data_IF_822150857184
#
_entry.id   IF_822150857184
#
_cell.length_a   1.000
_cell.length_b   1.000
_cell.length_c   1.000
_cell.angle_alpha   90.00
_cell.angle_beta   90.00
_cell.angle_gamma   90.00
#
_symmetry.space_group_name_H-M   'P 1'
#
loop_
_entity.id
_entity.type
_entity.pdbx_description
1 polymer ?
#
# COMPACT_ATOMS: atom_id res chain seq x y z
N UNK A 1 -14.61 45.15 0.28
CA UNK A 1 -13.30 44.73 -0.47
C UNK A 1 -13.72 43.08 0.53
N UNK A 2 -14.74 42.48 0.74
CA UNK A 2 -14.81 41.26 1.87
C UNK A 2 -15.26 40.14 0.99
N UNK A 3 -14.94 39.83 -0.47
CA UNK A 3 -15.31 38.91 -0.82
C UNK A 3 -14.11 37.63 -0.96
N UNK A 4 -12.72 38.10 -1.36
CA UNK A 4 -12.00 37.51 -1.17
C UNK A 4 -11.45 36.76 0.19
N UNK A 5 -11.70 36.85 0.95
CA UNK A 5 -11.23 36.54 2.03
C UNK A 5 -12.21 35.02 2.58
N UNK A 6 -13.32 35.18 2.61
CA UNK A 6 -13.92 33.81 2.59
C UNK A 6 -13.67 32.87 1.41
N UNK A 7 -13.11 33.30 0.72
CA UNK A 7 -12.92 31.98 -0.57
C UNK A 7 -11.64 31.41 -0.74
N UNK A 8 -10.53 31.61 0.40
CA UNK A 8 -9.46 30.98 0.71
C UNK A 8 -9.69 29.71 1.90
N UNK A 9 -10.59 30.38 3.23
CA UNK A 9 -10.82 29.42 3.88
C UNK A 9 -11.54 28.28 3.93
N UNK A 10 -12.15 27.92 2.46
CA UNK A 10 -12.98 26.85 2.09
C UNK A 10 -12.18 26.09 1.30
N UNK A 11 -11.22 26.34 0.33
CA UNK A 11 -10.21 25.90 0.11
C UNK A 11 -9.17 25.10 1.04
N UNK A 12 -9.07 25.97 1.78
CA UNK A 12 -7.55 25.34 2.65
C UNK A 12 -8.11 24.38 3.67
N UNK A 13 -9.89 23.85 3.60
CA UNK A 13 -10.21 23.31 4.45
C UNK A 13 -10.40 21.48 3.23
N UNK A 14 -10.51 21.12 2.61
CA UNK A 14 -10.82 20.14 1.68
C UNK A 14 -9.80 19.08 1.95
N UNK A 15 -10.09 18.05 2.37
CA UNK A 15 -8.73 17.03 2.05
C UNK A 15 -10.51 15.70 1.60
N UNK A 16 -8.94 14.80 0.88
CA UNK A 16 -9.52 13.53 -0.20
C UNK A 16 -8.58 12.91 0.28
N UNK A 17 -9.51 11.51 0.59
CA UNK A 17 -8.25 10.54 0.84
C UNK A 17 -8.92 9.22 -0.20
N UNK A 18 -8.01 8.49 -1.30
CA UNK A 18 -7.75 7.67 -2.11
C UNK A 18 -7.20 6.49 -2.08
N UNK A 19 -6.28 6.33 -0.79
CA UNK A 19 -4.76 5.46 -0.80
C UNK A 19 -5.81 4.32 0.01
N UNK A 20 -6.79 4.03 -0.29
CA UNK A 20 -7.81 3.25 0.45
C UNK A 20 -9.35 3.77 0.14
N UNK A 21 -10.40 3.64 1.09
CA UNK A 21 -11.50 3.64 1.21
C UNK A 21 -11.46 5.28 0.97
N UNK A 22 -12.59 5.49 0.02
CA UNK A 22 -12.96 7.37 -0.72
C UNK A 22 -13.88 7.84 0.76
N UNK A 23 -12.61 8.75 1.42
CA UNK A 23 -12.74 9.61 2.74
C UNK A 23 -12.52 11.27 1.73
N UNK A 24 -13.65 11.75 2.22
CA UNK A 24 -14.23 13.67 1.44
C UNK A 24 -14.42 13.99 3.23
N UNK A 25 -13.68 14.98 3.51
CA UNK A 25 -13.62 16.19 4.79
C UNK A 25 -13.53 17.90 3.95
N UNK A 26 -14.11 18.21 4.40
CA UNK A 26 -14.35 19.79 4.45
C UNK A 26 -14.42 20.47 5.92
N UNK A 27 -13.45 21.28 6.38
CA UNK A 27 -13.13 21.47 7.25
C UNK A 27 -13.44 20.26 8.65
N UNK A 28 -12.78 19.51 8.02
CA UNK A 28 -12.97 18.09 9.41
C UNK A 28 -14.48 17.45 8.82
N UNK A 29 -14.98 18.31 8.49
CA UNK A 29 -16.17 17.20 8.39
C UNK A 29 -16.75 16.47 7.37
N UNK A 30 -16.72 14.99 7.46
CA UNK A 30 -17.18 14.17 6.91
C UNK A 30 -18.15 14.58 5.20
N UNK A 31 -17.82 14.59 3.94
CA UNK A 31 -18.86 14.88 3.06
C UNK A 31 -19.16 13.69 2.26
N UNK A 32 -20.36 13.30 2.40
CA UNK A 32 -20.87 12.16 1.93
C UNK A 32 -21.35 11.91 0.71
N UNK A 33 -20.56 11.72 -0.38
CA UNK A 33 -20.73 11.42 -1.82
C UNK A 33 -21.44 10.02 -2.12
N UNK A 34 -22.31 10.12 -2.44
CA UNK A 34 -23.31 8.51 -2.66
C UNK A 34 -23.37 7.70 -3.93
N UNK A 35 -23.39 8.54 -4.79
CA UNK A 35 -23.44 8.50 -6.42
C UNK A 35 -21.91 7.64 -6.90
N UNK A 36 -21.62 6.68 -7.44
CA UNK A 36 -20.30 5.60 -8.13
C UNK A 36 -20.27 6.96 -9.04
N UNK A 37 -20.44 7.58 -9.78
CA UNK A 37 -20.29 8.11 -11.15
C UNK A 37 -19.38 9.79 -10.52
N UNK A 38 -19.95 10.14 -9.27
CA UNK A 38 -19.76 11.55 -8.57
C UNK A 38 -18.53 10.85 -7.90
N UNK A 39 -18.44 9.66 -7.21
CA UNK A 39 -16.96 9.67 -6.67
C UNK A 39 -15.90 8.84 -7.70
N UNK A 40 -16.36 8.67 -8.74
CA UNK A 40 -14.62 8.77 -10.18
C UNK A 40 -14.63 9.59 -10.61
N UNK A 41 -15.65 10.79 -10.58
CA UNK A 41 -15.31 12.37 -11.48
C UNK A 41 -14.01 12.72 -10.07
N UNK A 42 -14.58 13.00 -8.84
CA UNK A 42 -13.61 13.20 -7.78
C UNK A 42 -12.32 13.17 -7.93
N UNK A 43 -12.28 11.18 -7.90
CA UNK A 43 -11.13 10.51 -7.78
C UNK A 43 -10.05 10.92 -8.89
N UNK A 44 -10.86 10.86 -9.77
CA UNK A 44 -9.97 11.62 -11.82
C UNK A 44 -8.85 12.99 -10.93
N UNK A 45 -10.20 13.58 -10.88
CA UNK A 45 -9.85 14.97 -10.71
C UNK A 45 -8.54 15.26 -9.46
N UNK A 46 -9.07 14.36 -8.57
CA UNK A 46 -8.19 14.56 -7.31
C UNK A 46 -6.61 14.08 -7.76
N UNK A 47 -6.53 12.66 -8.69
CA UNK A 47 -5.15 12.23 -8.32
C UNK A 47 -4.41 13.10 -9.60
N UNK A 48 -5.07 14.37 -10.32
CA UNK A 48 -4.56 15.11 -10.88
C UNK A 48 -4.94 16.48 -10.01
N UNK A 49 -4.29 17.07 -8.98
CA UNK A 49 -4.90 17.93 -7.93
C UNK A 49 -4.21 19.53 -8.04
N UNK A 50 -4.61 19.89 -8.57
CA UNK A 50 -3.92 21.71 -9.42
C UNK A 50 -3.67 21.52 -10.62
N UNK A 51 -3.98 20.25 -11.56
CA UNK A 51 -3.81 20.13 -12.97
C UNK A 51 -5.25 20.10 -13.68
N UNK A 52 -4.96 20.38 -15.18
CA UNK A 52 -6.33 20.05 -16.11
C UNK A 52 -6.57 18.90 -16.32
N UNK A 53 -8.17 18.25 -16.36
CA UNK A 53 -8.79 17.29 -16.91
C UNK A 53 -9.58 17.56 -17.64
N UNK A 54 -9.31 17.02 -19.38
CA UNK A 54 -10.09 17.86 -20.34
C UNK A 54 -11.85 16.72 -19.80
N UNK A 55 -12.37 16.93 -20.86
CA UNK A 55 -13.83 16.82 -20.83
C UNK A 55 -13.90 15.35 -21.06
N UNK A 56 -12.54 15.10 -22.44
CA UNK A 56 -12.87 13.34 -23.25
C UNK A 56 -12.05 12.16 -21.74
N UNK A 57 -11.16 12.73 -21.32
CA UNK A 57 -10.71 11.50 -20.22
C UNK A 57 -11.67 11.58 -19.18
N UNK A 58 -12.12 12.86 -18.70
CA UNK A 58 -13.10 12.64 -17.66
C UNK A 58 -14.52 11.97 -18.13
N UNK A 59 -15.01 11.81 -19.18
CA UNK A 59 -16.04 10.89 -20.03
C UNK A 59 -15.34 9.91 -19.65
N UNK A 60 -14.22 9.10 -20.81
CA UNK A 60 -13.70 8.29 -20.74
C UNK A 60 -13.84 7.18 -19.32
N UNK A 61 -13.54 8.32 -18.05
CA UNK A 61 -13.23 7.63 -16.70
C UNK A 61 -14.45 7.25 -16.14
N UNK A 62 -15.73 7.81 -16.21
CA UNK A 62 -16.55 7.60 -15.75
C UNK A 62 -17.87 6.99 -16.43
N UNK A 63 -17.48 6.62 -17.78
CA UNK A 63 -18.37 5.82 -18.78
C UNK A 63 -17.48 4.59 -19.07
N UNK A 64 -16.20 4.41 -19.59
CA UNK A 64 -15.41 3.42 -20.31
C UNK A 64 -15.69 3.96 -22.09
N UNK A 65 -15.82 2.59 -22.38
CA UNK A 65 -16.23 2.95 -24.10
C UNK A 65 -17.51 2.70 -23.87
N UNK A 66 -18.76 3.01 -23.31
CA UNK A 66 -20.08 3.38 -23.28
C UNK A 66 -20.46 4.87 -23.23
N UNK A 67 -20.09 5.53 -23.72
CA UNK A 67 -20.08 7.00 -23.75
C UNK A 67 -21.66 7.54 -23.76
N UNK A 68 -22.25 8.44 -23.37
CA UNK A 68 -23.84 9.24 -23.65
C UNK A 68 -23.62 9.90 -24.59
N UNK A 69 -24.60 9.84 -25.68
CA UNK A 69 -24.64 10.37 -26.42
C UNK A 69 -24.07 12.06 -26.91
N UNK A 70 -24.17 13.02 -25.17
CA UNK A 70 -23.30 14.20 -24.99
C UNK A 70 -22.42 13.71 -24.08
N UNK A 71 -21.58 13.58 -24.52
CA UNK A 71 -20.57 13.35 -22.93
C UNK A 71 -20.38 14.48 -22.29
N UNK A 72 -20.19 16.05 -23.35
CA UNK A 72 -19.40 17.26 -22.75
C UNK A 72 -20.57 17.63 -21.78
N UNK A 73 -22.20 17.59 -21.77
CA UNK A 73 -23.33 17.75 -21.55
C UNK A 73 -23.36 16.87 -19.80
N UNK A 74 -23.35 15.67 -20.05
CA UNK A 74 -23.07 14.68 -18.24
C UNK A 74 -21.95 15.51 -17.88
N UNK A 75 -20.82 15.47 -18.46
CA UNK A 75 -20.05 15.31 -17.55
C UNK A 75 -20.02 16.92 -16.55
N UNK A 76 -20.39 18.39 -17.46
CA UNK A 76 -21.13 19.21 -16.83
C UNK A 76 -21.94 18.71 -15.96
N UNK A 77 -22.89 18.01 -16.03
CA UNK A 77 -23.81 17.54 -14.61
C UNK A 77 -23.59 17.02 -13.91
N UNK A 78 -22.59 16.14 -13.65
CA UNK A 78 -21.68 15.66 -12.68
C UNK A 78 -20.97 16.42 -11.92
N UNK A 79 -19.97 17.58 -12.69
CA UNK A 79 -19.23 18.84 -11.76
C UNK A 79 -20.10 19.50 -11.16
N UNK A 80 -21.61 20.04 -11.95
CA UNK A 80 -22.48 20.74 -11.09
C UNK A 80 -22.95 20.11 -9.91
N UNK A 81 -23.32 19.20 -9.49
CA UNK A 81 -23.58 18.23 -8.78
C UNK A 81 -22.27 18.03 -7.53
N UNK A 82 -21.05 17.90 -7.83
CA UNK A 82 -19.88 17.81 -7.07
C UNK A 82 -19.70 18.82 -6.87
N UNK A 83 -19.91 20.13 -7.49
CA UNK A 83 -19.44 21.45 -6.88
C UNK A 83 -20.51 21.88 -5.65
N UNK A 84 -21.84 21.05 -5.70
CA UNK A 84 -22.64 21.45 -4.42
C UNK A 84 -22.40 20.63 -3.61
N UNK A 85 -21.69 19.45 -3.31
CA UNK A 85 -21.29 18.44 -2.82
C UNK A 85 -19.64 19.07 -1.59
N UNK A 86 -18.98 19.42 -2.72
CA UNK A 86 -17.52 20.00 -2.01
C UNK A 86 -17.35 21.53 -1.45
N UNK A 87 -17.73 22.21 -2.68
CA UNK A 87 -17.92 23.25 -2.72
C UNK A 87 -17.85 24.03 -3.87
N UNK A 88 -18.26 25.21 -3.83
CA UNK A 88 -18.29 25.45 -5.60
C UNK A 88 -16.68 26.18 -6.37
N UNK A 89 -16.12 26.48 -5.06
CA UNK A 89 -14.96 26.69 -5.18
C UNK A 89 -13.67 26.16 -5.38
N UNK A 90 -13.68 24.54 -5.48
CA UNK A 90 -12.94 23.29 -5.51
C UNK A 90 -12.65 22.85 -6.64
N UNK A 91 -13.60 23.46 -7.82
CA UNK A 91 -13.61 22.65 -9.45
C UNK A 91 -13.67 23.97 -10.00
N UNK A 92 -12.54 24.55 -10.64
CA UNK A 92 -12.39 25.41 -11.57
C UNK A 92 -13.10 25.10 -12.83
N UNK A 93 -13.58 25.63 -14.02
CA UNK A 93 -13.49 25.57 -15.30
C UNK A 93 -12.26 25.89 -16.00
N UNK A 94 -11.87 24.67 -17.03
CA UNK A 94 -11.01 25.46 -17.89
C UNK A 94 -11.22 25.39 -19.43
N UNK A 95 -10.92 26.00 -20.33
CA UNK A 95 -11.44 25.64 -21.57
C UNK A 95 -11.53 24.81 -22.32
N UNK A 96 -10.84 23.56 -21.58
CA UNK A 96 -11.19 21.94 -22.69
C UNK A 96 -11.08 21.18 -21.32
N UNK A 97 -11.69 21.61 -20.21
CA UNK A 97 -12.47 20.79 -19.08
C UNK A 97 -12.71 21.12 -17.68
N UNK A 98 -11.80 20.21 -16.38
CA UNK A 98 -11.98 21.02 -15.35
C UNK A 98 -10.83 20.98 -14.35
N UNK A 99 -10.32 21.56 -13.55
CA UNK A 99 -9.58 21.09 -12.61
C UNK A 99 -10.23 21.36 -10.85
N UNK A 100 -9.53 20.33 -10.18
CA UNK A 100 -9.64 20.60 -9.15
C UNK A 100 -8.70 21.55 -8.20
N UNK A 101 -9.22 22.81 -7.90
CA UNK A 101 -8.45 24.02 -7.17
C UNK A 101 -8.15 23.84 -5.64
N UNK A 102 -7.09 22.58 -5.13
CA UNK A 102 -7.10 22.66 -4.19
C UNK A 102 -5.15 22.57 -3.63
N UNK A 103 -4.92 22.38 -2.57
CA UNK A 103 -3.35 21.97 -2.68
C UNK A 103 -3.30 20.71 -2.63
N UNK A 104 -2.06 20.50 -3.65
CA UNK A 104 -2.43 18.47 -3.65
C UNK A 104 -1.78 18.12 -2.90
N UNK A 105 -1.60 18.47 -1.58
CA UNK A 105 -0.57 18.35 -0.49
C UNK A 105 -2.16 18.14 0.70
N UNK A 106 -3.69 18.34 0.16
CA UNK A 106 -4.93 18.28 0.86
C UNK A 106 -5.32 16.59 0.36
N UNK A 107 -4.70 16.03 -0.93
CA UNK A 107 -5.24 14.92 -1.26
C UNK A 107 -3.83 13.91 -0.78
N UNK A 108 -4.52 12.67 -0.46
CA UNK A 108 -3.14 11.52 -0.13
C UNK A 108 -2.07 11.08 -1.05
N UNK A 109 -2.64 11.04 -2.49
CA UNK A 109 -1.98 10.57 -4.03
C UNK A 109 -0.73 11.54 -4.43
N UNK A 110 -1.15 12.56 -4.73
CA UNK A 110 -0.38 13.37 -5.03
C UNK A 110 0.87 13.86 -3.87
N UNK A 111 0.17 13.84 -2.57
CA UNK A 111 0.69 13.91 -1.26
C UNK A 111 2.07 12.84 -1.08
N UNK A 112 1.49 11.64 -1.61
CA UNK A 112 2.27 10.44 -1.28
C UNK A 112 3.01 10.39 -2.44
N UNK A 113 3.00 10.73 -3.45
CA UNK A 113 3.82 10.75 -4.71
C UNK A 113 4.72 11.89 -4.21
N UNK A 114 4.85 12.98 -3.90
CA UNK A 114 6.10 13.74 -3.56
C UNK A 114 6.58 13.24 -1.95
N UNK A 115 6.42 13.19 -1.22
CA UNK A 115 7.03 12.35 -0.21
C UNK A 115 8.32 11.20 -0.88
N UNK A 116 7.84 10.58 -1.44
CA UNK A 116 8.25 9.53 -2.03
C UNK A 116 9.18 9.39 -2.48
N UNK A 117 9.03 10.75 -3.73
CA UNK A 117 9.98 11.32 -4.25
C UNK A 117 10.86 12.64 -3.59
N UNK A 118 10.77 12.93 -2.56
CA UNK A 118 11.89 13.50 -1.49
C UNK A 118 12.81 12.25 -0.57
N UNK A 119 12.01 11.84 -0.06
CA UNK A 119 13.06 10.61 0.50
C UNK A 119 13.63 10.38 -0.37
N UNK A 120 13.36 9.89 -2.31
CA UNK A 120 14.48 9.84 -2.68
C UNK A 120 15.87 10.30 -3.18
N UNK A 121 15.45 11.83 -2.86
CA UNK A 121 16.33 12.94 -2.96
C UNK A 121 16.76 13.00 -1.47
N UNK A 122 16.65 13.03 -0.23
CA UNK A 122 17.01 12.95 0.97
C UNK A 122 17.89 11.07 1.35
N UNK A 123 17.65 10.48 0.14
CA UNK A 123 18.48 8.76 0.46
C UNK A 123 19.94 9.30 1.25
N UNK A 124 20.17 8.53 2.20
CA UNK A 124 21.38 8.24 3.41
C UNK A 124 21.09 9.11 4.13
N UNK A 125 20.33 10.35 4.18
CA UNK A 125 20.30 11.20 5.56
C UNK A 125 19.12 11.01 6.21
N UNK A 126 19.26 11.51 7.13
CA UNK A 126 18.79 11.50 8.09
C UNK A 126 16.93 11.68 8.11
N UNK A 127 16.45 12.42 6.99
CA UNK A 127 15.00 12.88 6.87
C UNK A 127 14.52 11.90 5.96
N UNK A 128 15.22 11.12 5.27
CA UNK A 128 14.86 9.96 4.50
C UNK A 128 13.76 9.07 5.28
N UNK A 129 14.41 8.26 6.27
CA UNK A 129 13.10 7.62 6.81
C UNK A 129 11.71 8.21 7.24
N UNK A 130 11.80 9.46 7.98
CA UNK A 130 10.50 10.28 7.97
C UNK A 130 9.82 10.29 7.37
N UNK A 131 10.37 10.83 5.93
CA UNK A 131 9.61 10.77 5.23
C UNK A 131 9.36 10.08 3.88
N UNK A 132 9.41 8.70 4.41
CA UNK A 132 9.03 7.28 3.86
C UNK A 132 7.98 7.09 5.07
N UNK A 133 8.25 6.53 6.38
CA UNK A 133 6.86 6.60 7.08
C UNK A 133 5.81 7.40 7.12
N UNK A 134 6.13 8.88 6.97
CA UNK A 134 4.81 9.73 6.32
C UNK A 134 4.03 9.30 5.45
N UNK A 135 4.91 8.66 4.43
CA UNK A 135 4.23 8.25 3.04
C UNK A 135 3.31 6.95 3.00
N UNK A 136 4.23 6.26 4.11
CA UNK A 136 3.82 4.82 4.56
C UNK A 136 2.05 5.14 5.61
N UNK A 137 2.20 5.87 6.08
CA UNK A 137 0.64 6.79 7.16
C UNK A 137 -0.15 6.96 6.11
N UNK A 138 -0.17 7.13 4.78
CA UNK A 138 -0.93 7.83 3.70
C UNK A 138 -2.15 6.56 3.17
N UNK A 139 -1.51 5.22 3.20
CA UNK A 139 -1.95 4.14 2.52
C UNK A 139 -2.91 3.72 3.55
N UNK A 140 -4.08 3.59 3.83
CA UNK A 140 -5.29 2.66 4.43
C UNK A 140 -5.69 1.72 4.07
N UNK A 141 -5.57 1.29 2.66
CA UNK A 141 -6.05 0.24 1.85
C UNK A 141 -6.01 -0.15 0.76
N UNK A 142 -6.93 -1.03 -0.14
CA UNK A 142 -6.83 -0.57 -1.04
C UNK A 142 -6.50 0.63 -2.24
N UNK A 143 -6.26 1.11 -3.20
CA UNK A 143 -6.69 2.58 -3.46
C UNK A 143 -7.60 2.26 -4.52
N UNK A 144 -8.59 3.38 -4.17
CA UNK A 144 -9.66 3.98 -4.80
C UNK A 144 -10.81 2.93 -4.50
N UNK A 145 -10.73 2.64 -3.05
CA UNK A 145 -11.80 1.31 -2.64
C UNK A 145 -13.28 2.42 -2.83
N UNK A 146 -14.18 1.69 -2.88
CA UNK A 146 -15.49 2.42 -3.25
C UNK A 146 -15.86 3.36 -4.35
N UNK A 147 -14.79 3.22 -5.65
CA UNK A 147 -14.60 4.01 -6.69
C UNK A 147 -14.85 3.22 -7.83
N UNK A 148 -16.34 3.28 -8.88
CA UNK A 148 -16.14 2.41 -9.65
C UNK A 148 -15.55 3.30 -11.21
N UNK A 149 -14.28 3.29 -11.29
CA UNK A 149 -14.01 4.12 -12.46
C UNK A 149 -12.62 2.90 -13.07
N UNK A 150 -13.02 2.49 -14.63
CA UNK A 150 -11.98 1.28 -15.11
C UNK A 150 -11.14 1.99 -15.63
N UNK A 151 -10.67 3.40 -16.06
CA UNK A 151 -9.71 3.98 -16.16
C UNK A 151 -8.58 4.40 -14.87
N UNK A 152 -9.41 4.55 -13.75
CA UNK A 152 -8.23 4.72 -12.51
C UNK A 152 -7.49 3.47 -12.55
N UNK A 153 -8.34 1.98 -12.72
CA UNK A 153 -7.98 0.93 -12.15
C UNK A 153 -6.95 0.40 -13.33
N UNK A 154 -6.88 0.90 -14.63
CA UNK A 154 -6.11 0.49 -15.45
C UNK A 154 -4.97 1.78 -15.68
N UNK A 155 -5.01 2.98 -15.57
CA UNK A 155 -3.94 3.73 -16.15
C UNK A 155 -3.34 4.30 -14.89
N UNK A 156 -3.85 4.21 -13.44
CA UNK A 156 -3.04 4.69 -12.25
C UNK A 156 -2.58 3.91 -11.36
N UNK A 157 -3.71 2.87 -11.21
CA UNK A 157 -3.89 2.39 -9.84
C UNK A 157 -2.25 1.36 -9.94
N UNK A 158 -1.90 1.05 -10.93
CA UNK A 158 -0.32 -0.22 -11.26
C UNK A 158 0.84 1.45 -11.38
N UNK A 159 1.23 1.70 -11.50
CA UNK A 159 2.12 2.64 -11.04
C UNK A 159 2.07 3.30 -9.77
N UNK A 160 0.74 3.65 -9.38
CA UNK A 160 0.57 3.57 -7.39
C UNK A 160 1.11 2.06 -6.59
N UNK A 161 0.88 1.43 -7.44
CA UNK A 161 1.05 0.24 -6.36
C UNK A 161 2.52 -0.01 -6.19
N UNK A 162 3.19 0.28 -7.63
CA UNK A 162 4.80 -0.47 -8.07
C UNK A 162 5.30 1.17 -7.02
N UNK A 163 5.03 2.33 -7.22
CA UNK A 163 5.68 2.98 -5.93
C UNK A 163 5.51 2.94 -4.54
N UNK A 164 4.13 2.09 -4.01
CA UNK A 164 3.88 1.37 -2.49
C UNK A 164 4.81 0.87 -2.36
N UNK A 165 4.79 -0.54 -3.24
CA UNK A 165 5.80 -1.45 -3.38
C UNK A 165 7.25 -0.91 -2.49
N UNK A 166 7.57 -0.08 -3.34
CA UNK A 166 9.26 0.42 -3.51
C UNK A 166 9.26 0.98 -2.43
N UNK A 167 7.96 1.62 -1.63
CA UNK A 167 8.56 2.57 -0.90
C UNK A 167 8.54 1.41 0.56
N UNK A 168 7.71 0.81 0.48
CA UNK A 168 7.45 -0.04 1.85
C UNK A 168 8.78 -0.80 1.84
N UNK A 169 9.61 -1.40 0.34
CA UNK A 169 10.61 -2.31 0.72
C UNK A 169 12.19 -1.04 1.10
N UNK A 170 11.93 -0.06 0.71
CA UNK A 170 12.84 0.94 1.81
C UNK A 170 12.80 1.47 2.80
N UNK A 171 11.44 1.44 3.34
CA UNK A 171 11.13 1.30 4.84
C UNK A 171 11.66 0.31 5.13
N UNK A 172 11.81 -1.29 5.09
CA UNK A 172 12.40 -2.00 5.49
C UNK A 172 13.51 -2.07 5.63
N UNK A 173 14.43 -1.97 4.23
CA UNK A 173 15.46 -2.32 4.22
C UNK A 173 16.45 -0.68 5.37
N UNK A 174 15.59 -0.16 5.34
CA UNK A 174 15.88 1.33 6.39
C UNK A 174 15.63 0.53 8.10
N UNK A 175 14.49 0.38 8.21
CA UNK A 175 14.22 -0.81 9.32
C UNK A 175 15.80 -1.96 9.86
N UNK A 176 15.75 -2.48 8.94
CA UNK A 176 16.93 -3.53 9.08
C UNK A 176 18.19 -3.31 9.54
N UNK A 177 19.01 -2.19 8.88
CA UNK A 177 20.08 -0.85 9.21
C UNK A 177 19.76 -0.54 10.69
N UNK A 178 19.16 -0.75 10.98
CA UNK A 178 18.25 0.27 12.39
C UNK A 178 18.39 -0.94 13.64
N UNK A 179 18.50 -2.50 12.66
CA UNK A 179 17.99 -3.60 14.34
C UNK A 179 16.69 -3.41 14.69
N UNK A 180 15.67 -2.62 13.66
CA UNK A 180 14.24 -3.08 14.28
C UNK A 180 13.29 -4.33 13.31
N UNK A 181 13.60 -4.92 13.68
CA UNK A 181 12.92 -6.67 12.92
C UNK A 181 11.93 -7.04 13.62
N UNK A 182 11.44 -7.25 14.30
CA UNK A 182 9.87 -7.53 14.71
C UNK A 182 9.04 -7.30 14.25
N UNK A 183 8.31 -5.92 14.08
CA UNK A 183 7.32 -5.39 13.40
C UNK A 183 7.17 -5.34 12.47
N UNK A 184 8.49 -5.67 11.61
CA UNK A 184 8.53 -5.73 9.64
C UNK A 184 7.56 -6.95 9.59
N UNK A 185 7.70 -8.53 9.90
CA UNK A 185 7.47 -9.50 9.95
C UNK A 185 6.08 -9.59 9.46
N UNK A 186 5.33 -9.42 9.93
CA UNK A 186 3.73 -9.42 9.94
C UNK A 186 3.09 -8.38 8.44
N UNK A 187 3.70 -7.85 8.59
CA UNK A 187 3.53 -6.53 7.32
C UNK A 187 4.24 -7.18 6.03
N UNK A 188 4.93 -7.66 5.98
CA UNK A 188 5.80 -8.36 4.71
C UNK A 188 5.06 -9.79 4.31
N UNK A 189 5.28 -10.65 5.47
CA UNK A 189 4.05 -11.79 5.07
C UNK A 189 3.43 -11.43 3.94
N UNK A 190 1.97 -10.11 4.61
CA UNK A 190 1.14 -9.84 4.26
C UNK A 190 1.29 -8.86 2.39
N UNK A 191 2.12 -8.28 2.56
CA UNK A 191 2.36 -8.14 1.21
C UNK A 191 3.12 -9.28 0.05
N UNK A 192 3.77 -10.00 0.83
CA UNK A 192 4.33 -11.12 0.14
C UNK A 192 3.34 -11.92 -0.27
N UNK A 193 2.26 -12.53 0.71
CA UNK A 193 1.29 -13.21 -0.36
C UNK A 193 0.70 -12.53 -1.09
N UNK A 194 0.40 -11.29 -0.65
CA UNK A 194 -0.68 -10.19 -2.43
C UNK A 194 0.60 -10.03 -3.45
N UNK A 195 1.87 -10.47 -3.32
CA UNK A 195 2.80 -10.04 -4.78
C UNK A 195 3.43 -11.52 -4.60
N UNK A 196 2.96 -12.43 -5.09
CA UNK A 196 3.81 -13.41 -4.64
C UNK A 196 4.81 -13.39 -5.65
N UNK A 197 4.99 -13.09 -6.91
CA UNK A 197 5.91 -13.24 -8.21
C UNK A 197 7.60 -12.30 -7.45
N UNK A 198 7.07 -11.21 -6.41
CA UNK A 198 7.70 -10.17 -6.05
C UNK A 198 8.60 -10.87 -5.36
N UNK A 199 10.02 -11.34 -6.20
CA UNK A 199 11.07 -12.11 -5.14
C UNK A 199 12.03 -11.10 -4.25
N UNK A 200 11.61 -9.91 -4.58
CA UNK A 200 12.41 -8.58 -3.66
C UNK A 200 11.92 -8.71 -2.19
N UNK A 201 10.26 -8.61 -1.91
CA UNK A 201 9.63 -8.95 -0.91
C UNK A 201 9.77 -10.12 0.34
N UNK A 202 10.20 -11.46 -0.71
CA UNK A 202 10.10 -12.40 0.06
C UNK A 202 11.87 -12.28 0.29
N UNK A 203 12.57 -11.82 -0.42
CA UNK A 203 14.03 -11.51 0.17
C UNK A 203 14.01 -10.89 1.55
N UNK A 204 13.29 -9.76 1.41
CA UNK A 204 13.90 -9.22 2.77
C UNK A 204 12.72 -9.78 3.73
N UNK A 205 11.45 -10.48 3.65
CA UNK A 205 11.14 -11.34 4.56
C UNK A 205 11.97 -12.52 5.31
N UNK A 206 12.85 -12.95 4.15
CA UNK A 206 14.24 -14.02 4.26
C UNK A 206 14.81 -13.38 5.65
N UNK A 207 15.28 -12.14 5.18
CA UNK A 207 16.34 -11.53 5.88
C UNK A 207 16.07 -11.26 7.32
N UNK A 208 14.54 -10.40 7.45
CA UNK A 208 14.17 -10.14 8.94
C UNK A 208 13.96 -11.65 9.74
N UNK A 209 13.15 -12.45 9.05
CA UNK A 209 13.02 -14.16 9.50
C UNK A 209 14.25 -14.04 10.16
N UNK A 210 15.60 -14.52 9.28
CA UNK A 210 17.11 -15.09 9.94
C UNK A 210 17.55 -13.68 11.26
N UNK A 211 17.49 -12.80 11.17
CA UNK A 211 17.68 -11.58 11.67
C UNK A 211 16.89 -11.70 13.46
N UNK A 212 15.95 -12.55 13.28
CA UNK A 212 15.01 -12.96 14.18
C UNK A 212 14.60 -13.94 14.96
N UNK A 213 16.17 -14.77 14.15
CA UNK A 213 16.47 -15.67 14.88
C UNK A 213 15.57 -17.31 14.29
N UNK A 214 14.62 -16.63 13.73
CA UNK A 214 13.04 -18.05 12.83
C UNK A 214 13.63 -18.19 11.61
N UNK A 215 15.28 -18.68 11.40
CA UNK A 215 15.69 -19.31 10.61
C UNK A 215 15.01 -20.40 9.90
N UNK A 216 14.77 -21.29 10.44
CA UNK A 216 13.93 -22.69 9.83
C UNK A 216 12.90 -22.44 9.18
N UNK A 217 12.28 -21.25 9.28
CA UNK A 217 10.76 -21.10 8.62
C UNK A 217 10.87 -20.07 7.37
N UNK A 218 12.62 -19.56 7.73
CA UNK A 218 13.30 -18.58 6.28
C UNK A 218 13.21 -19.62 5.49
N UNK A 219 13.97 -20.45 5.48
CA UNK A 219 14.35 -21.57 4.83
C UNK A 219 13.22 -22.45 4.27
N UNK A 220 12.20 -22.68 5.36
CA UNK A 220 10.71 -23.29 4.50
C UNK A 220 10.35 -22.03 3.74
N UNK A 221 9.78 -21.05 3.93
CA UNK A 221 9.59 -19.76 3.16
C UNK A 221 10.50 -19.78 1.95
N UNK A 222 11.50 -19.91 1.91
CA UNK A 222 12.32 -19.66 0.25
C UNK A 222 11.98 -20.71 -0.49
N UNK A 223 12.18 -22.61 0.49
CA UNK A 223 11.71 -23.32 -0.65
C UNK A 223 9.98 -23.86 -1.30
N UNK A 224 9.72 -22.40 -0.16
CA UNK A 224 7.38 -22.43 -1.03
C UNK A 224 7.75 -21.90 -2.35
N UNK A 225 8.70 -20.86 -2.43
CA UNK A 225 8.62 -19.77 -3.15
C UNK A 225 10.08 -20.40 -4.44
N UNK A 226 10.70 -21.26 -4.27
CA UNK A 226 11.21 -21.65 -5.34
C UNK A 226 10.67 -22.58 -5.79
N UNK A 227 9.32 -23.61 -5.39
CA UNK A 227 8.61 -24.52 -6.00
C UNK A 227 7.77 -23.85 -7.08
N UNK A 228 6.95 -22.33 -6.30
CA UNK A 228 6.19 -21.23 -7.29
C UNK A 228 6.68 -21.02 -8.26
N UNK A 229 7.72 -20.62 -8.05
CA UNK A 229 8.54 -19.75 -8.89
C UNK A 229 8.55 -20.85 -10.44
N UNK A 230 9.03 -22.16 -9.89
CA UNK A 230 9.13 -23.18 -11.01
C UNK A 230 7.70 -23.45 -11.72
N UNK A 231 6.59 -23.82 -10.90
CA UNK A 231 5.65 -23.97 -11.12
C UNK A 231 4.64 -23.07 -12.09
N UNK A 232 4.73 -21.57 -11.88
CA UNK A 232 4.07 -20.81 -12.43
C UNK A 232 4.86 -19.48 -13.56
N UNK A 233 6.46 -20.10 -13.25
CA UNK A 233 7.31 -19.72 -14.31
C UNK A 233 8.25 -19.75 -15.26
N UNK A 234 8.10 -21.57 -14.69
CA UNK A 234 9.28 -22.57 -14.97
C UNK A 234 10.59 -21.52 -14.96
N UNK A 235 10.70 -20.99 -13.65
CA UNK A 235 12.05 -20.42 -13.19
C UNK A 235 13.19 -20.78 -12.16
N UNK A 236 14.05 -20.79 -12.22
CA UNK A 236 14.26 -20.60 -10.89
C UNK A 236 14.51 -19.09 -9.85
N UNK A 237 14.48 -19.14 -8.35
CA UNK A 237 14.83 -17.93 -7.75
C UNK A 237 16.18 -17.60 -8.21
N UNK A 238 16.28 -15.53 -8.55
CA UNK A 238 16.80 -14.90 -8.65
C UNK A 238 18.22 -15.10 -8.17
N UNK A 239 19.76 -14.68 -8.67
CA UNK A 239 21.17 -14.92 -8.12
C UNK A 239 20.84 -13.90 -6.19
N UNK A 240 19.77 -12.96 -6.57
CA UNK A 240 19.92 -12.28 -5.17
C UNK A 240 19.41 -13.33 -4.14
N UNK A 241 17.87 -13.88 -3.91
CA UNK A 241 17.56 -14.77 -3.17
C UNK A 241 18.09 -16.00 -2.92
N UNK A 242 18.61 -16.40 -4.20
CA UNK A 242 19.65 -17.62 -3.96
C UNK A 242 20.88 -16.78 -3.15
N UNK A 243 21.62 -16.07 -2.71
CA UNK A 243 22.81 -15.67 -2.03
C UNK A 243 22.22 -15.55 -1.00
N UNK A 244 20.83 -14.82 -1.02
CA UNK A 244 19.85 -14.70 1.16
C UNK A 244 20.34 -16.38 1.53
N UNK A 245 19.59 -17.04 0.57
CA UNK A 245 19.36 -18.36 1.11
C UNK A 245 20.98 -18.94 1.33
N UNK A 246 21.65 -18.82 0.41
CA UNK A 246 23.37 -18.95 1.02
C UNK A 246 23.82 -18.60 2.51
N UNK A 247 23.43 -17.14 2.34
CA UNK A 247 23.96 -16.67 3.65
C UNK A 247 22.72 -17.39 5.03
N UNK A 248 21.68 -17.18 4.86
CA UNK A 248 20.83 -18.10 5.99
C UNK A 248 21.37 -19.67 6.40
N UNK A 249 21.78 -20.36 5.12
CA UNK A 249 22.79 -21.98 5.19
C UNK A 249 23.65 -21.44 6.22
N UNK A 250 24.35 -20.89 6.17
CA UNK A 250 25.75 -20.44 6.45
C UNK A 250 25.58 -19.82 8.43
N UNK A 251 24.82 -19.29 8.30
CA UNK A 251 24.53 -18.58 9.69
C UNK A 251 24.63 -19.71 10.62
N UNK A 252 24.16 -21.06 10.41
CA UNK A 252 24.04 -21.70 11.58
C UNK A 252 22.78 -21.39 12.50
N UNK A 253 22.21 -22.67 12.82
CA UNK A 253 21.29 -22.82 14.17
C UNK A 253 21.65 -21.70 15.30
N UNK A 254 21.69 -20.23 15.74
CA UNK A 254 21.89 -19.55 16.58
C UNK A 254 21.24 -20.80 17.70
N UNK A 255 21.68 -21.11 18.73
CA UNK A 255 21.25 -21.84 20.01
C UNK A 255 20.45 -20.40 20.56
N UNK A 256 19.61 -21.02 21.08
CA UNK A 256 18.40 -19.76 21.58
C UNK A 256 19.13 -19.82 23.02
N UNK A 257 19.35 -18.27 23.42
CA UNK A 257 19.99 -18.21 24.96
C UNK A 257 18.81 -19.22 25.72
N UNK A 258 19.43 -19.93 26.49
CA UNK A 258 18.61 -20.61 26.89
C UNK A 258 18.39 -19.99 28.48
N UNK A 259 17.54 -18.82 28.50
CA UNK A 259 17.13 -18.25 29.80
C UNK A 259 16.89 -19.56 30.61
N UNK A 260 17.37 -19.69 31.56
CA UNK A 260 17.86 -21.01 32.19
C UNK A 260 16.32 -22.19 32.17
N UNK A 261 16.55 -22.73 31.73
CA UNK A 261 15.98 -24.31 31.83
C UNK A 261 16.56 -25.09 33.01
N UNK A 262 16.11 -25.07 34.05
CA UNK A 262 16.44 -25.98 35.38
C UNK A 262 15.82 -27.65 34.66
N UNK A 263 17.55 -27.83 34.70
CA UNK A 263 17.77 -29.65 33.71
C UNK A 263 16.17 -29.88 34.34
N UNK A 264 15.77 -30.77 33.60
CA UNK A 264 14.63 -31.85 33.56
C UNK A 264 14.74 -33.42 33.67
N UNK A 265 15.58 -33.95 34.65
CA UNK A 265 15.46 -35.51 34.30
C UNK A 265 14.47 -36.16 34.43
N UNK A 266 13.40 -36.10 33.38
CA UNK A 266 12.69 -37.31 32.78
C UNK A 266 12.99 -38.26 31.96
N UNK A 267 12.95 -39.50 32.34
CA UNK A 267 13.14 -40.86 31.86
C UNK A 267 11.85 -40.70 30.23
N UNK A 268 12.54 -40.48 28.75
CA UNK A 268 11.21 -40.61 27.85
C UNK A 268 11.42 -42.19 27.40
N UNK A 269 10.44 -42.60 27.55
CA UNK A 269 10.20 -44.28 26.60
C UNK A 269 9.94 -43.92 25.44
N UNK A 270 10.12 -44.76 23.90
CA UNK A 270 9.51 -44.38 23.11
C UNK A 270 7.88 -44.93 22.50
N UNK A 271 7.24 -44.08 21.91
CA UNK A 271 6.56 -43.90 20.93
C UNK A 271 5.48 -42.67 20.69
N UNK A 272 4.69 -42.69 19.63
CA UNK A 272 4.43 -42.17 18.98
C UNK A 272 4.30 -40.37 19.09
N UNK A 273 4.36 -40.34 17.64
CA UNK A 273 4.95 -38.75 17.22
C UNK A 273 3.48 -37.98 17.12
N UNK A 274 3.35 -36.87 17.71
CA UNK A 274 2.65 -35.87 17.84
C UNK A 274 3.30 -34.44 18.11
N UNK A 275 3.83 -34.10 17.42
CA UNK A 275 3.84 -32.24 17.48
C UNK A 275 2.98 -31.36 17.98
N UNK A 276 3.11 -31.18 18.93
CA UNK A 276 2.52 -29.83 19.78
C UNK A 276 2.82 -28.82 19.49
N UNK A 277 2.69 -27.99 19.14
CA UNK A 277 3.03 -26.55 18.72
C UNK A 277 2.64 -25.67 20.30
N UNK A 278 3.29 -25.48 21.08
CA UNK A 278 3.27 -24.51 22.13
C UNK A 278 3.62 -23.47 22.31
N UNK A 279 2.97 -22.45 22.76
CA UNK A 279 3.12 -20.56 22.15
C UNK A 279 2.18 -19.95 23.39
N UNK A 280 2.58 -18.76 23.78
CA UNK A 280 1.27 -17.96 24.47
C UNK A 280 0.30 -17.63 23.95
N UNK A 281 -0.76 -17.70 24.32
CA UNK A 281 -1.77 -17.30 23.55
C UNK A 281 -1.98 -15.58 23.59
N UNK A 282 -2.42 -15.20 22.48
CA UNK A 282 -2.01 -13.79 21.67
C UNK A 282 -1.65 -14.17 20.11
N UNK A 283 -0.84 -14.40 19.77
CA UNK A 283 0.32 -14.49 18.42
C UNK A 283 -0.71 -15.28 17.46
N UNK A 284 -1.76 -14.53 16.73
CA UNK A 284 -2.17 -14.58 15.45
C UNK A 284 -2.52 -16.24 14.60
N UNK A 285 -2.35 -17.21 15.67
CA UNK A 285 -2.25 -18.70 15.37
C UNK A 285 -3.67 -19.09 14.20
N UNK A 286 -4.56 -18.05 14.46
CA UNK A 286 -6.24 -18.22 13.79
C UNK A 286 -5.93 -18.10 12.11
N UNK A 287 -4.52 -16.77 11.64
CA UNK A 287 -4.77 -16.37 10.94
C UNK A 287 -3.26 -16.85 9.97
N UNK A 288 -2.83 -18.20 10.29
CA UNK A 288 -1.77 -18.58 9.79
C UNK A 288 -2.76 -20.06 8.75
N UNK A 289 -3.91 -20.88 9.58
CA UNK A 289 -4.92 -21.45 8.86
C UNK A 289 -5.25 -21.07 7.23
N UNK A 290 -5.09 -19.91 7.03
CA UNK A 290 -6.25 -19.08 5.65
C UNK A 290 -5.11 -18.89 4.81
N UNK A 291 -4.15 -18.97 5.19
CA UNK A 291 -2.93 -18.38 4.02
C UNK A 291 -2.50 -20.35 3.68
N UNK A 292 -3.00 -21.39 3.78
CA UNK A 292 -1.95 -22.38 3.69
C UNK A 292 -3.39 -23.54 3.17
N UNK A 293 -3.89 -23.02 2.09
CA UNK A 293 -5.09 -23.84 1.38
C UNK A 293 -4.34 -24.13 0.14
N UNK A 294 -3.93 -25.28 -0.79
CA UNK A 294 -3.83 -25.65 -1.78
C UNK A 294 -5.17 -24.75 -2.40
N UNK A 295 -5.37 -24.71 -3.69
CA UNK A 295 -5.86 -24.87 -4.97
C UNK A 295 -4.78 -25.90 -5.62
#
# INVERSE_FOLDING_TARGET
>A
MDGRMHQRTDRDQLSIALLGPLEVRRGGVPVRITAGRLRALLAVLAVSAGEAVTVERLALALWGDELPGNARRSVQTYVTRLRRAIGRAAIRTTPDGYLLDVDPGQVDVPRFRALVAEAGRARGTAAERSLVEEAGRLWRGTPFEGVGSDWLRAAVTPALQELHLSAVERRVDLGLAEGRHGELVAELLGLAAGHPLRESLWGRLLVVLGACGRQAEALALYERLRRRLADELGTDPSPELRRIHASLLRAGPRPRGTAGVAVFTGVVEPRTELFVVSGTAGEGRGFLALVWSPV
#
